data_IF_837661428020
#
_entry.id   IF_837661428020
#
_cell.length_a   1.000
_cell.length_b   1.000
_cell.length_c   1.000
_cell.angle_alpha   90.00
_cell.angle_beta   90.00
_cell.angle_gamma   90.00
#
_symmetry.space_group_name_H-M   'P 1'
#
loop_
_entity.id
_entity.type
_entity.pdbx_description
1 polymer ?
#
# COMPACT_ATOMS: atom_id res chain seq x y z
N UNK A 1 -7.76 33.73 -28.18
CA UNK A 1 -6.36 33.26 -27.20
C UNK A 1 -5.80 32.12 -28.22
N UNK A 2 -4.75 32.64 -29.39
CA UNK A 2 -3.71 31.65 -29.67
C UNK A 2 -2.70 31.27 -29.32
N UNK A 3 -2.83 29.87 -29.33
CA UNK A 3 -1.46 29.24 -28.90
C UNK A 3 -0.19 29.01 -29.24
N UNK A 4 0.60 29.83 -28.51
CA UNK A 4 2.19 29.79 -28.86
C UNK A 4 2.93 28.85 -29.33
N UNK A 5 3.35 28.55 -30.49
CA UNK A 5 3.99 27.41 -31.02
C UNK A 5 5.55 27.19 -30.07
N UNK A 6 5.69 26.14 -29.68
CA UNK A 6 6.95 25.73 -28.84
C UNK A 6 8.14 26.48 -29.67
N UNK A 7 8.07 26.55 -30.95
CA UNK A 7 9.07 27.64 -31.26
C UNK A 7 9.41 29.06 -30.96
N UNK A 8 8.17 29.51 -30.58
CA UNK A 8 7.98 30.96 -30.31
C UNK A 8 8.40 30.90 -29.00
N UNK A 9 8.42 30.05 -28.22
CA UNK A 9 8.15 29.83 -26.49
C UNK A 9 10.08 29.96 -26.42
N UNK A 10 10.71 28.97 -27.40
CA UNK A 10 12.12 29.05 -27.13
C UNK A 10 12.36 30.20 -27.72
N UNK A 11 12.20 30.90 -28.41
CA UNK A 11 12.38 32.49 -28.85
C UNK A 11 12.64 33.21 -27.62
N UNK A 12 11.29 33.20 -27.28
CA UNK A 12 11.01 34.39 -25.93
C UNK A 12 11.82 33.92 -25.13
N UNK A 13 11.86 32.68 -24.63
CA UNK A 13 12.53 32.09 -23.32
C UNK A 13 14.48 32.65 -23.54
N UNK A 14 14.96 32.88 -24.74
CA UNK A 14 16.21 33.67 -25.59
C UNK A 14 15.88 34.99 -25.31
N UNK A 15 14.63 35.56 -25.31
CA UNK A 15 15.16 36.97 -25.51
C UNK A 15 14.40 37.39 -24.01
N UNK A 16 14.40 36.89 -23.07
CA UNK A 16 14.10 37.21 -21.33
C UNK A 16 12.39 37.86 -21.40
N UNK A 17 11.43 37.38 -21.81
CA UNK A 17 10.55 38.75 -22.46
C UNK A 17 9.51 37.98 -21.26
N UNK A 18 9.28 38.05 -20.37
CA UNK A 18 8.97 37.02 -18.70
C UNK A 18 7.14 37.45 -18.97
N UNK A 19 6.54 38.47 -19.29
CA UNK A 19 5.77 38.97 -19.60
C UNK A 19 4.35 38.19 -20.65
N UNK A 20 4.97 37.42 -21.25
CA UNK A 20 4.76 37.20 -22.83
C UNK A 20 4.54 35.34 -21.86
N UNK A 21 5.53 34.52 -21.47
CA UNK A 21 5.57 33.39 -21.47
C UNK A 21 4.69 33.36 -20.04
N UNK A 22 4.81 33.92 -18.70
CA UNK A 22 3.47 33.62 -18.17
C UNK A 22 2.00 33.53 -18.67
N UNK A 23 1.74 33.92 -19.83
CA UNK A 23 0.29 33.74 -20.25
C UNK A 23 0.65 32.25 -21.57
N UNK A 24 1.50 31.34 -21.92
CA UNK A 24 1.54 30.67 -22.62
C UNK A 24 1.14 29.52 -22.05
N UNK A 25 0.00 28.35 -22.66
CA UNK A 25 -0.56 26.77 -22.23
C UNK A 25 0.38 26.26 -22.90
N UNK A 26 1.38 26.55 -23.67
CA UNK A 26 2.59 25.51 -24.66
C UNK A 26 3.55 25.15 -23.45
N UNK A 27 3.68 26.18 -21.89
CA UNK A 27 5.31 25.99 -20.93
C UNK A 27 4.88 24.52 -20.63
N UNK A 28 4.04 23.90 -20.37
CA UNK A 28 4.59 22.20 -19.70
C UNK A 28 4.53 21.24 -21.37
N UNK A 29 4.54 21.85 -22.82
CA UNK A 29 5.05 21.08 -23.92
C UNK A 29 6.32 21.58 -24.12
N UNK A 30 6.61 22.71 -23.74
CA UNK A 30 7.97 23.48 -23.63
C UNK A 30 8.76 22.20 -23.05
N UNK A 31 8.74 22.24 -21.65
CA UNK A 31 9.01 21.77 -21.03
C UNK A 31 8.98 19.99 -21.55
N UNK A 32 8.48 19.08 -21.62
CA UNK A 32 8.22 18.02 -22.16
C UNK A 32 9.04 17.70 -23.23
N UNK A 33 9.35 18.45 -24.48
CA UNK A 33 10.47 18.61 -25.72
C UNK A 33 11.79 18.82 -25.13
N UNK A 34 11.81 19.84 -24.21
CA UNK A 34 13.35 19.90 -23.55
C UNK A 34 13.68 19.08 -22.65
N UNK A 35 13.14 17.84 -22.27
CA UNK A 35 13.24 16.67 -22.01
C UNK A 35 13.49 16.10 -22.78
N UNK A 36 12.74 15.44 -23.81
CA UNK A 36 12.57 14.76 -24.75
C UNK A 36 13.91 14.96 -25.50
N UNK A 37 14.72 16.54 -25.41
CA UNK A 37 15.97 16.35 -26.10
C UNK A 37 17.37 16.52 -24.74
N UNK A 38 16.84 16.22 -24.15
CA UNK A 38 17.83 16.28 -22.84
C UNK A 38 18.38 17.75 -22.22
N UNK A 39 17.81 18.41 -22.53
CA UNK A 39 17.85 20.25 -22.16
C UNK A 39 17.56 20.68 -20.77
N UNK A 40 18.31 20.00 -19.95
CA UNK A 40 18.05 20.47 -18.48
C UNK A 40 18.58 21.82 -18.04
N UNK A 41 19.42 22.76 -19.18
CA UNK A 41 19.30 24.13 -18.80
C UNK A 41 18.23 25.03 -18.81
N UNK A 42 17.75 24.46 -20.40
CA UNK A 42 16.46 24.92 -20.44
C UNK A 42 15.27 24.66 -19.47
N UNK A 43 15.02 22.94 -18.81
CA UNK A 43 14.69 22.87 -17.82
C UNK A 43 14.79 23.89 -17.10
N UNK A 44 16.06 23.79 -16.26
CA UNK A 44 16.19 24.56 -14.93
C UNK A 44 15.90 26.08 -15.30
N UNK A 45 15.68 26.63 -16.15
CA UNK A 45 15.66 27.94 -16.23
C UNK A 45 13.78 28.16 -15.88
N UNK A 46 13.48 27.29 -16.73
CA UNK A 46 12.00 27.63 -16.64
C UNK A 46 11.72 27.57 -14.73
N UNK A 47 12.02 26.74 -14.61
CA UNK A 47 11.91 25.64 -13.05
C UNK A 47 12.36 27.24 -12.53
N UNK A 48 13.85 27.80 -12.15
CA UNK A 48 13.94 28.37 -11.55
C UNK A 48 13.33 29.87 -11.20
N UNK A 49 12.48 29.76 -12.64
CA UNK A 49 11.80 31.29 -12.88
C UNK A 49 10.04 31.11 -12.88
N UNK A 50 9.98 30.14 -11.91
CA UNK A 50 8.72 29.24 -11.39
C UNK A 50 7.35 29.48 -13.13
N UNK A 51 8.19 29.27 -14.06
CA UNK A 51 7.31 29.03 -15.53
C UNK A 51 7.00 27.76 -15.72
N UNK A 52 7.68 26.87 -15.00
CA UNK A 52 6.55 25.78 -14.53
C UNK A 52 6.75 25.18 -13.52
N UNK A 53 6.25 24.27 -12.83
CA UNK A 53 5.75 23.53 -11.40
C UNK A 53 6.26 22.65 -11.59
N UNK A 54 6.75 22.59 -9.83
CA UNK A 54 6.58 20.85 -9.30
C UNK A 54 5.86 19.48 -10.48
N UNK A 55 4.27 20.06 -10.28
CA UNK A 55 3.40 19.38 -10.97
C UNK A 55 4.30 19.12 -12.45
N UNK A 56 4.37 19.71 -13.01
CA UNK A 56 5.63 19.49 -14.44
C UNK A 56 6.51 18.70 -14.25
N UNK A 57 7.52 18.94 -13.11
CA UNK A 57 8.24 18.18 -13.67
C UNK A 57 7.86 16.71 -12.70
N UNK A 58 7.04 16.20 -12.33
CA UNK A 58 6.99 15.47 -12.08
C UNK A 58 5.86 14.54 -12.43
N UNK A 59 4.74 15.54 -13.75
CA UNK A 59 4.48 14.78 -14.86
C UNK A 59 5.37 14.32 -15.73
N UNK A 60 6.38 14.66 -15.89
CA UNK A 60 7.83 14.28 -16.76
C UNK A 60 8.44 13.36 -16.62
N UNK A 61 8.70 12.92 -15.26
CA UNK A 61 9.07 11.78 -13.79
C UNK A 61 7.78 10.45 -13.80
N UNK A 62 6.62 10.76 -14.00
CA UNK A 62 5.88 9.97 -14.39
C UNK A 62 5.87 8.83 -15.35
N UNK A 63 6.25 10.06 -16.42
CA UNK A 63 6.66 8.63 -18.31
C UNK A 63 7.62 8.28 -17.61
N UNK A 64 8.74 8.80 -17.11
CA UNK A 64 9.45 7.55 -17.24
C UNK A 64 9.93 6.00 -16.18
N UNK A 65 8.95 6.56 -15.13
CA UNK A 65 8.48 5.27 -14.71
C UNK A 65 8.00 3.87 -15.38
N UNK A 66 7.04 4.90 -16.15
CA UNK A 66 6.25 3.66 -16.80
C UNK A 66 6.68 3.65 -18.48
N UNK A 67 8.13 3.90 -19.09
CA UNK A 67 8.58 3.89 -20.16
C UNK A 67 9.83 2.92 -19.69
N UNK A 68 10.41 3.05 -18.86
CA UNK A 68 11.83 2.89 -18.73
C UNK A 68 12.17 2.14 -17.33
N UNK A 69 12.07 1.05 -17.16
CA UNK A 69 12.89 0.50 -15.96
C UNK A 69 14.03 0.69 -15.60
N UNK A 70 14.80 1.97 -15.26
CA UNK A 70 15.85 2.29 -14.98
C UNK A 70 15.74 2.65 -13.46
N UNK A 71 17.24 2.76 -13.11
CA UNK A 71 17.44 2.48 -11.42
C UNK A 71 17.42 3.80 -11.47
N UNK A 72 16.38 4.98 -10.79
CA UNK A 72 15.92 6.21 -10.11
C UNK A 72 16.72 7.15 -8.85
N UNK A 73 17.66 6.17 -8.15
CA UNK A 73 18.58 7.05 -7.54
C UNK A 73 19.45 8.39 -7.93
N UNK A 74 19.69 8.68 -9.11
CA UNK A 74 19.97 9.43 -10.17
C UNK A 74 18.91 9.92 -10.96
N UNK A 75 17.77 10.74 -10.82
CA UNK A 75 16.93 11.08 -11.77
C UNK A 75 16.98 12.65 -11.68
N UNK A 76 17.69 13.08 -13.01
CA UNK A 76 18.18 14.40 -13.52
C UNK A 76 16.29 15.53 -12.82
N UNK A 77 15.53 14.81 -12.94
CA UNK A 77 14.08 15.39 -12.65
C UNK A 77 13.69 15.63 -10.84
N UNK A 78 13.74 14.58 -10.38
CA UNK A 78 14.16 15.05 -9.51
C UNK A 78 15.18 16.06 -8.70
N UNK A 79 16.42 15.84 -9.01
CA UNK A 79 17.51 16.67 -8.77
C UNK A 79 17.13 18.21 -9.17
N UNK A 80 16.01 18.62 -10.13
CA UNK A 80 15.51 19.74 -10.55
C UNK A 80 14.71 20.29 -9.07
N UNK A 81 14.11 19.20 -8.92
CA UNK A 81 12.97 19.38 -7.85
C UNK A 81 13.92 20.10 -6.30
N UNK A 82 14.76 19.23 -6.03
CA UNK A 82 15.59 19.49 -4.76
C UNK A 82 16.46 20.75 -4.80
N UNK A 83 16.45 21.39 -5.99
CA UNK A 83 17.55 22.35 -6.49
C UNK A 83 16.63 23.63 -6.19
N UNK A 84 15.41 23.78 -6.49
CA UNK A 84 14.82 24.66 -6.45
C UNK A 84 13.78 24.74 -4.98
N UNK A 85 13.59 24.11 -4.35
CA UNK A 85 12.86 23.60 -3.51
C UNK A 85 11.38 23.89 -3.95
N UNK A 86 10.38 22.96 -2.85
CA UNK A 86 8.76 23.09 -3.30
C UNK A 86 7.99 24.09 -3.57
N UNK A 87 7.38 23.88 -4.90
CA UNK A 87 6.36 24.89 -4.87
C UNK A 87 4.72 24.44 -4.60
N UNK A 88 4.59 22.97 -3.99
CA UNK A 88 3.82 22.64 -3.12
C UNK A 88 2.64 22.17 -4.48
N UNK A 89 3.14 22.37 -5.52
CA UNK A 89 1.99 21.73 -6.74
C UNK A 89 2.15 20.08 -6.88
N UNK A 90 2.76 19.14 -6.45
CA UNK A 90 3.18 18.38 -6.67
C UNK A 90 2.64 17.10 -5.84
N UNK A 91 1.90 15.91 -6.18
CA UNK A 91 1.25 15.44 -5.74
C UNK A 91 1.37 13.93 -6.19
N UNK A 92 1.52 12.77 -5.33
CA UNK A 92 1.30 11.59 -5.80
C UNK A 92 0.31 10.35 -5.00
N UNK A 93 -1.05 10.85 -5.75
CA UNK A 93 -2.38 10.70 -5.22
C UNK A 93 -3.11 9.64 -6.51
N UNK A 94 -2.73 9.29 -8.13
CA UNK A 94 -3.30 8.83 -8.71
C UNK A 94 -2.77 6.83 -8.67
N UNK A 95 -3.55 6.26 -8.41
CA UNK A 95 -3.80 4.90 -8.58
C UNK A 95 -2.30 4.69 -9.72
N UNK A 96 -2.66 4.29 -10.85
CA UNK A 96 -1.73 4.27 -11.80
C UNK A 96 -0.16 4.40 -11.24
N UNK A 97 -0.08 5.81 -10.70
CA UNK A 97 1.29 5.90 -10.43
C UNK A 97 2.12 5.41 -9.66
N UNK A 98 1.01 4.95 -8.21
CA UNK A 98 1.25 4.55 -6.91
C UNK A 98 1.33 2.74 -7.49
N UNK A 99 0.63 2.39 -8.36
CA UNK A 99 1.34 1.25 -8.33
C UNK A 99 2.11 0.89 -8.63
N UNK A 100 2.75 1.58 -9.90
CA UNK A 100 4.09 1.48 -10.57
C UNK A 100 5.27 1.77 -9.88
N UNK A 101 5.37 2.89 -8.76
CA UNK A 101 6.06 3.69 -7.60
C UNK A 101 5.85 2.76 -6.66
N UNK A 102 5.09 1.81 -6.53
CA UNK A 102 5.16 1.15 -5.38
C UNK A 102 6.29 -0.03 -5.24
N UNK A 103 7.00 -0.64 -6.91
CA UNK A 103 7.99 -1.22 -6.90
C UNK A 103 9.47 -0.85 -6.04
N UNK A 104 9.58 -1.79 -5.32
CA UNK A 104 11.00 -1.77 -4.37
C UNK A 104 11.99 -0.40 -5.17
N UNK A 105 12.03 -0.82 -6.55
CA UNK A 105 13.45 0.18 -7.27
C UNK A 105 13.31 1.34 -7.69
N UNK A 106 11.90 2.00 -7.13
CA UNK A 106 11.27 3.37 -6.79
C UNK A 106 11.25 3.84 -5.36
N UNK A 107 11.83 2.84 -4.34
CA UNK A 107 11.40 3.29 -3.24
C UNK A 107 12.91 4.63 -2.72
N UNK A 108 13.67 4.87 -3.65
CA UNK A 108 14.83 5.61 -3.59
C UNK A 108 14.22 6.98 -4.37
N UNK A 109 13.54 6.69 -5.13
CA UNK A 109 12.67 8.19 -5.90
C UNK A 109 11.71 8.58 -4.73
N UNK A 110 11.07 7.56 -4.42
CA UNK A 110 9.79 7.84 -3.53
C UNK A 110 10.42 9.03 -2.49
N UNK A 111 11.13 8.34 -1.50
CA UNK A 111 12.26 9.00 -0.59
C UNK A 111 12.26 10.18 -0.55
N UNK A 112 13.35 10.15 -1.74
CA UNK A 112 13.82 11.57 -2.45
C UNK A 112 12.64 12.96 -2.55
N UNK A 113 11.17 12.10 -3.47
CA UNK A 113 10.18 13.12 -3.63
C UNK A 113 9.45 13.58 -2.27
N UNK A 114 9.42 12.44 -1.34
CA UNK A 114 8.79 13.00 0.14
C UNK A 114 9.61 13.96 0.58
N UNK A 115 11.27 13.67 1.00
CA UNK A 115 11.72 14.77 1.45
C UNK A 115 11.92 16.02 1.26
N UNK A 116 11.99 16.32 -0.40
CA UNK A 116 11.46 17.92 -0.67
C UNK A 116 10.34 18.04 -0.44
N UNK A 117 9.27 17.50 -0.06
CA UNK A 117 7.95 18.02 0.34
C UNK A 117 6.62 17.75 -0.63
N UNK A 118 7.18 16.94 -1.55
CA UNK A 118 5.77 16.23 -2.43
C UNK A 118 4.55 15.45 -1.73
N UNK A 119 3.61 15.83 -2.05
CA UNK A 119 2.80 14.94 -0.57
C UNK A 119 2.36 14.21 -1.70
N UNK A 120 2.20 13.04 -1.02
CA UNK A 120 2.14 11.26 -1.29
C UNK A 120 0.56 10.51 -0.72
N UNK A 121 0.12 9.82 -1.44
CA UNK A 121 -0.82 9.56 -0.71
C UNK A 121 -0.55 7.78 -0.30
N UNK A 122 -0.01 8.56 1.25
CA UNK A 122 0.74 7.17 1.49
C UNK A 122 -0.63 5.73 2.73
N UNK A 123 -1.44 6.20 2.62
CA UNK A 123 -2.84 5.38 2.80
C UNK A 123 -2.58 4.06 1.50
N UNK A 124 -2.39 5.00 0.23
CA UNK A 124 -2.77 3.71 -1.18
C UNK A 124 -1.82 3.10 -0.87
N UNK A 125 -0.30 3.70 -1.10
CA UNK A 125 1.07 3.05 -1.01
C UNK A 125 0.81 1.80 0.28
N UNK A 126 0.41 2.27 0.86
CA UNK A 126 0.61 0.84 2.09
C UNK A 126 -0.29 -0.12 1.50
N UNK A 127 -1.64 -0.43 0.94
CA UNK A 127 -2.48 -0.93 0.82
C UNK A 127 -1.57 -2.30 -0.48
N UNK A 128 -1.22 -1.10 -1.77
CA UNK A 128 -0.74 -1.77 -2.38
C UNK A 128 0.65 -2.03 -2.70
N UNK A 129 1.02 -2.10 -1.68
CA UNK A 129 2.11 -2.68 -1.29
C UNK A 129 2.30 -4.13 -0.83
N UNK A 130 0.87 -4.75 0.12
CA UNK A 130 0.91 -6.06 0.12
C UNK A 130 -0.01 -6.79 -0.88
N UNK A 131 -0.31 -6.14 -1.95
CA UNK A 131 -0.95 -6.70 -3.00
C UNK A 131 -0.67 -7.61 -3.93
N UNK A 132 -0.96 -8.91 -4.11
CA UNK A 132 -0.46 -10.27 -4.34
C UNK A 132 0.60 -10.31 -5.78
N UNK A 133 1.18 -9.09 -6.38
CA UNK A 133 1.97 -9.26 -7.04
C UNK A 133 3.23 -8.56 -6.99
N UNK A 134 3.66 -8.22 -5.61
CA UNK A 134 4.40 -6.95 -4.99
C UNK A 134 5.43 -7.16 -3.94
N UNK A 135 6.49 -7.95 -4.24
CA UNK A 135 7.44 -7.52 -3.56
C UNK A 135 7.58 -6.75 -2.71
N UNK A 136 7.29 -5.97 -2.43
CA UNK A 136 7.27 -4.33 -1.93
C UNK A 136 7.14 -4.23 -0.56
N UNK A 137 8.09 -5.21 0.34
CA UNK A 137 8.23 -5.69 1.99
C UNK A 137 8.68 -4.16 2.22
N UNK A 138 9.98 -3.67 1.48
CA UNK A 138 10.99 -2.21 2.13
C UNK A 138 9.85 -0.77 1.62
N UNK A 139 9.07 -1.20 0.67
CA UNK A 139 7.42 0.02 0.62
C UNK A 139 6.50 -0.23 2.39
N UNK A 140 6.43 -1.20 2.44
CA UNK A 140 5.95 -1.29 3.32
C UNK A 140 6.02 -1.40 4.76
N UNK A 141 7.14 -1.49 5.06
CA UNK A 141 7.93 -0.57 5.75
C UNK A 141 8.52 0.69 6.28
N UNK A 142 8.68 1.59 4.79
CA UNK A 142 9.13 2.36 4.65
C UNK A 142 8.03 3.47 4.75
N UNK A 143 6.33 3.04 4.78
CA UNK A 143 4.96 3.61 4.37
C UNK A 143 5.00 3.59 6.02
N UNK A 144 4.89 2.86 6.63
CA UNK A 144 4.37 2.31 8.48
C UNK A 144 5.35 3.15 9.26
N UNK A 145 6.72 3.56 8.85
CA UNK A 145 7.79 4.41 9.34
C UNK A 145 7.66 5.70 9.39
N UNK A 146 6.37 6.35 8.22
CA UNK A 146 6.25 7.72 8.33
C UNK A 146 5.84 8.37 9.50
N UNK A 147 5.77 7.56 10.75
CA UNK A 147 4.94 8.25 11.89
C UNK A 147 3.51 8.70 11.55
N UNK A 148 3.35 9.18 10.45
CA UNK A 148 1.59 9.23 9.95
C UNK A 148 0.76 8.33 11.13
N UNK A 149 -0.35 9.23 10.98
CA UNK A 149 -1.63 8.33 11.53
C UNK A 149 -2.73 7.77 10.34
N UNK A 150 -2.76 6.64 9.95
CA UNK A 150 -3.84 5.77 8.96
C UNK A 150 -4.68 5.31 9.66
N UNK A 151 -5.94 5.98 8.58
CA UNK A 151 -7.25 5.13 8.77
C UNK A 151 -7.60 3.76 9.26
N UNK A 152 -8.26 3.68 9.68
CA UNK A 152 -8.78 2.18 10.43
C UNK A 152 -9.07 1.46 9.44
N UNK A 153 -9.68 1.94 8.43
CA UNK A 153 -10.12 1.38 7.06
C UNK A 153 -9.09 0.76 6.06
N UNK A 154 -8.04 1.17 6.63
CA UNK A 154 -6.58 1.41 5.67
C UNK A 154 -6.07 0.82 6.14
N UNK A 155 -4.99 0.20 7.52
CA UNK A 155 -5.13 -0.94 7.93
C UNK A 155 -5.38 -2.28 8.06
N UNK A 156 -6.79 -2.11 8.13
CA UNK A 156 -7.96 -3.43 8.03
C UNK A 156 -7.81 -4.28 6.64
N UNK A 157 -8.15 -2.92 5.72
CA UNK A 157 -7.68 -3.40 3.82
C UNK A 157 -6.32 -4.14 4.21
N UNK A 158 -4.83 -3.21 4.53
CA UNK A 158 -3.75 -4.20 4.43
C UNK A 158 -3.06 -5.35 5.33
N UNK A 159 -4.05 -5.58 6.30
CA UNK A 159 -3.75 -6.60 7.03
C UNK A 159 -4.85 -7.84 6.26
N UNK A 160 -5.96 -7.75 5.60
CA UNK A 160 -6.75 -8.87 5.11
C UNK A 160 -5.65 -9.25 3.85
N UNK A 161 -5.47 -7.98 3.16
CA UNK A 161 -4.46 -8.42 1.77
C UNK A 161 -3.47 -9.12 2.58
N UNK A 162 -2.75 -8.83 3.36
CA UNK A 162 -1.61 -9.14 3.63
C UNK A 162 -1.81 -10.80 4.29
N UNK A 163 -2.58 -11.01 4.93
CA UNK A 163 -3.34 -12.41 5.25
C UNK A 163 -3.36 -13.56 4.20
N UNK A 164 -3.97 -12.65 3.30
CA UNK A 164 -4.63 -13.44 1.71
C UNK A 164 -2.80 -13.71 1.04
N UNK A 165 -1.78 -12.66 0.83
CA UNK A 165 -0.72 -12.94 0.46
C UNK A 165 0.29 -13.79 1.22
N UNK A 166 -0.14 -13.71 2.86
CA UNK A 166 0.74 -14.86 3.37
C UNK A 166 0.12 -16.53 3.34
N UNK A 167 -1.08 -16.30 2.62
CA UNK A 167 -2.12 -17.55 2.58
C UNK A 167 -1.38 -18.46 1.72
N UNK A 168 -1.09 -17.57 0.30
CA UNK A 168 -0.77 -18.08 -0.60
C UNK A 168 0.68 -18.56 -1.14
N UNK A 169 1.89 -17.92 0.23
CA UNK A 169 3.01 -18.57 0.39
C UNK A 169 3.54 -19.53 0.38
N UNK A 170 3.57 -20.70 -0.67
CA UNK A 170 3.59 -22.16 -0.19
C UNK A 170 5.38 -22.56 0.22
N UNK A 171 5.88 -21.59 0.70
CA UNK A 171 7.68 -21.67 1.04
C UNK A 171 7.52 -20.84 2.25
N UNK A 172 8.12 -21.60 3.35
CA UNK A 172 8.92 -21.14 4.55
C UNK A 172 10.06 -20.13 4.09
N UNK A 173 10.53 -19.24 3.28
CA UNK A 173 11.42 -19.10 3.54
C UNK A 173 11.77 -17.76 4.17
N UNK A 174 12.97 -16.68 4.47
CA UNK A 174 13.09 -15.06 4.97
C UNK A 174 12.08 -13.88 4.71
N UNK A 175 11.71 -14.29 3.24
CA UNK A 175 10.52 -13.52 3.14
C UNK A 175 8.89 -13.17 3.75
N UNK A 176 9.19 -14.67 3.86
CA UNK A 176 7.52 -15.12 4.73
C UNK A 176 7.40 -14.78 6.06
N UNK A 177 9.25 -14.82 6.61
CA UNK A 177 8.93 -15.12 8.45
C UNK A 177 9.05 -13.44 8.54
N UNK A 178 9.11 -12.22 6.75
CA UNK A 178 9.30 -10.83 7.58
C UNK A 178 8.00 -10.34 6.99
N UNK A 179 7.18 -10.82 6.46
CA UNK A 179 5.97 -10.69 5.48
C UNK A 179 4.80 -10.84 6.92
N UNK A 180 4.92 -12.31 7.92
CA UNK A 180 4.28 -12.41 9.11
C UNK A 180 4.84 -11.30 10.31
N UNK A 181 5.68 -10.80 10.02
CA UNK A 181 6.18 -9.51 11.43
C UNK A 181 5.39 -8.26 10.59
N UNK A 182 4.56 -8.03 9.52
CA UNK A 182 3.65 -7.05 9.35
C UNK A 182 2.70 -7.08 9.83
N UNK A 183 2.00 -8.32 10.41
CA UNK A 183 0.75 -8.42 10.71
C UNK A 183 0.50 -7.65 12.85
N UNK A 184 2.21 -7.82 13.19
CA UNK A 184 2.79 -7.24 14.54
C UNK A 184 2.94 -5.45 14.11
N UNK A 185 3.34 -5.07 13.10
CA UNK A 185 3.70 -3.99 12.88
C UNK A 185 2.20 -3.43 12.44
N UNK A 186 1.02 -3.68 11.82
CA UNK A 186 -0.24 -3.12 11.91
C UNK A 186 -0.86 -2.89 12.97
N UNK A 187 -0.58 -3.95 13.83
CA UNK A 187 -1.32 -3.61 15.26
C UNK A 187 -0.62 -2.98 16.13
N UNK A 188 0.65 -2.63 16.21
CA UNK A 188 1.50 -1.56 16.85
C UNK A 188 1.11 -0.52 16.24
N UNK A 189 0.74 -0.19 14.76
CA UNK A 189 0.41 1.39 14.06
C UNK A 189 -1.16 1.20 14.37
N UNK A 190 -2.17 0.59 15.19
CA UNK A 190 -3.01 1.23 15.96
C UNK A 190 -4.66 0.38 15.18
N UNK A 191 -4.12 -1.35 14.24
CA UNK A 191 -5.22 -1.94 14.04
C UNK A 191 -6.24 -2.29 14.82
N UNK A 192 -7.33 -1.99 14.56
CA UNK A 192 -8.39 -2.32 15.58
C UNK A 192 -8.62 -4.42 15.19
N UNK A 193 -8.53 -4.95 15.90
CA UNK A 193 -8.99 -6.60 15.68
C UNK A 193 -10.39 -6.50 15.61
N UNK A 194 -11.40 -5.52 16.01
CA UNK A 194 -12.79 -6.36 16.41
C UNK A 194 -13.43 -4.96 15.01
N UNK A 195 -12.19 -4.68 14.10
CA UNK A 195 -13.20 -4.06 13.33
C UNK A 195 -13.90 -4.67 12.60
N UNK A 196 -15.26 -4.64 11.69
CA UNK A 196 -16.53 -4.90 10.82
C UNK A 196 -15.55 -4.64 9.61
N UNK A 197 -15.34 -5.61 8.74
CA UNK A 197 -15.11 -5.65 6.74
C UNK A 197 -16.49 -5.41 6.37
N UNK A 198 -16.05 -4.77 5.16
CA UNK A 198 -17.39 -4.23 4.62
C UNK A 198 -16.53 -4.97 2.95
N UNK A 199 -17.52 -5.70 1.98
CA UNK A 199 -16.41 -6.05 0.95
C UNK A 199 -15.98 -7.30 0.81
N UNK A 200 -15.74 -8.27 1.67
CA UNK A 200 -15.00 -9.51 2.13
C UNK A 200 -15.78 -10.80 2.43
N UNK A 201 -15.13 -11.65 1.82
CA UNK A 201 -15.66 -12.75 2.35
C UNK A 201 -15.94 -13.18 3.99
N UNK A 202 -15.36 -12.76 4.83
CA UNK A 202 -15.62 -12.58 5.94
C UNK A 202 -16.25 -11.07 7.02
N UNK A 203 -16.59 -11.22 8.06
CA UNK A 203 -17.22 -10.00 8.48
C UNK A 203 -16.53 -9.10 9.38
N UNK A 204 -15.40 -9.23 9.40
CA UNK A 204 -14.15 -9.48 10.62
C UNK A 204 -12.80 -9.80 10.33
N UNK A 205 -11.49 -8.96 10.96
CA UNK A 205 -10.55 -9.23 10.37
C UNK A 205 -9.66 -10.84 11.29
N UNK A 206 -10.55 -11.10 12.49
CA UNK A 206 -10.07 -12.17 13.08
C UNK A 206 -10.58 -12.99 12.96
N UNK A 207 -12.06 -13.23 11.71
CA UNK A 207 -12.34 -14.08 10.89
C UNK A 207 -11.35 -14.91 9.76
N UNK A 208 -10.98 -13.81 8.95
CA UNK A 208 -10.24 -13.68 8.21
C UNK A 208 -8.84 -14.50 8.41
N UNK A 209 -8.52 -13.91 9.67
CA UNK A 209 -7.17 -14.52 10.01
C UNK A 209 -7.38 -15.95 10.48
N UNK A 210 -8.10 -16.63 11.02
CA UNK A 210 -8.66 -17.74 11.99
C UNK A 210 -8.65 -18.83 10.53
N UNK A 211 -10.06 -18.20 9.08
CA UNK A 211 -9.97 -18.74 8.06
C UNK A 211 -8.88 -18.91 7.21
N UNK A 212 -8.21 -18.20 6.89
CA UNK A 212 -6.73 -18.13 5.54
C UNK A 212 -5.45 -18.33 6.31
N UNK A 213 -5.57 -17.89 7.58
CA UNK A 213 -4.04 -18.01 8.15
C UNK A 213 -4.00 -18.56 9.72
N UNK A 214 -4.06 -19.40 10.18
CA UNK A 214 -4.75 -19.40 11.26
C UNK A 214 -3.24 -19.37 12.63
N UNK A 215 -2.20 -19.69 11.54
CA UNK A 215 -0.88 -19.43 12.08
C UNK A 215 -1.05 -17.77 13.41
N UNK A 216 -1.32 -16.93 12.33
CA UNK A 216 -1.53 -15.29 12.54
C UNK A 216 -2.71 -15.22 13.78
N UNK A 217 -3.87 -16.32 13.48
CA UNK A 217 -4.81 -15.82 15.16
C UNK A 217 -4.41 -15.88 16.33
N UNK A 218 -3.70 -16.42 16.78
CA UNK A 218 -3.35 -16.10 18.16
C UNK A 218 -2.49 -15.10 18.61
N UNK A 219 -2.16 -14.16 17.57
CA UNK A 219 -1.54 -12.90 17.90
C UNK A 219 -2.30 -11.75 17.39
N UNK A 220 -3.11 -11.59 16.72
CA UNK A 220 -4.60 -10.93 16.44
C UNK A 220 -5.38 -11.13 17.65
N UNK A 221 -5.41 -12.10 17.78
CA UNK A 221 -6.63 -12.40 19.38
C UNK A 221 -5.84 -11.83 20.68
N UNK A 222 -4.70 -12.05 20.76
CA UNK A 222 -4.18 -11.23 21.94
C UNK A 222 -4.09 -9.73 21.95
N UNK A 223 -4.26 -9.09 20.90
CA UNK A 223 -4.12 -7.87 20.94
C UNK A 223 -5.67 -7.36 21.13
N UNK A 224 -6.56 -8.20 21.80
CA UNK A 224 -8.02 -7.81 22.36
C UNK A 224 -8.86 -7.92 21.87
N UNK A 225 -9.06 -8.73 21.03
CA UNK A 225 -10.33 -9.59 20.27
C UNK A 225 -11.27 -9.60 21.51
N UNK A 226 -12.66 -9.27 21.51
CA UNK A 226 -13.42 -9.33 22.13
C UNK A 226 -14.60 -10.19 22.10
N UNK A 227 -14.97 -11.02 23.05
CA UNK A 227 -15.64 -12.16 23.49
C UNK A 227 -17.33 -11.86 22.68
N UNK A 228 -17.75 -10.51 22.65
CA UNK A 228 -19.18 -10.04 21.39
C UNK A 228 -18.61 -10.11 20.15
N UNK A 229 -17.85 -9.78 19.45
CA UNK A 229 -16.91 -10.18 17.87
C UNK A 229 -16.94 -11.67 18.12
N UNK A 230 -16.34 -12.29 19.12
CA UNK A 230 -15.74 -13.86 18.59
C UNK A 230 -17.44 -14.57 18.35
N UNK A 231 -18.57 -13.94 19.25
CA UNK A 231 -19.95 -14.44 19.02
C UNK A 231 -20.61 -13.99 17.77
N UNK A 232 -19.76 -12.83 17.19
CA UNK A 232 -20.36 -12.72 15.83
C UNK A 232 -19.83 -13.72 14.62
N UNK A 233 -18.81 -14.83 14.80
CA UNK A 233 -18.26 -15.51 13.62
C UNK A 233 -19.15 -16.13 12.62
N UNK A 234 -18.99 -16.02 11.71
CA UNK A 234 -19.57 -16.90 10.53
C UNK A 234 -19.08 -18.38 10.74
N UNK A 235 -19.61 -19.20 11.45
CA UNK A 235 -18.89 -20.54 11.73
C UNK A 235 -18.70 -21.55 10.41
N UNK A 236 -20.22 -21.34 10.27
CA UNK A 236 -20.52 -22.03 8.36
C UNK A 236 -19.92 -21.66 7.75
N UNK A 237 -19.65 -20.34 6.94
CA UNK A 237 -18.62 -19.62 6.30
C UNK A 237 -16.98 -20.30 6.44
N UNK A 238 -16.54 -20.24 7.62
CA UNK A 238 -15.26 -20.31 7.81
C UNK A 238 -15.06 -21.97 7.79
N UNK A 239 -16.11 -23.03 8.18
CA UNK A 239 -15.68 -23.99 7.91
C UNK A 239 -15.96 -24.37 6.48
N UNK A 240 -16.79 -23.94 6.02
CA UNK A 240 -16.96 -23.90 4.23
C UNK A 240 -15.54 -23.38 3.60
N UNK A 241 -15.24 -22.80 4.16
CA UNK A 241 -13.62 -22.42 3.19
C UNK A 241 -12.74 -23.66 3.31
N UNK A 242 -12.92 -24.30 4.38
CA UNK A 242 -11.81 -25.38 4.36
C UNK A 242 -11.14 -25.39 6.14
N UNK A 243 -10.83 -26.13 6.87
CA UNK A 243 -10.14 -26.09 7.73
C UNK A 243 -8.98 -27.54 7.94
N UNK A 244 -8.09 -27.04 9.27
CA UNK A 244 -7.31 -27.89 9.04
C UNK A 244 -6.73 -27.87 10.90
N UNK A 245 -5.91 -28.86 11.10
CA UNK A 245 -5.67 -29.19 12.58
C UNK A 245 -5.15 -27.97 13.52
N UNK A 246 -4.49 -26.87 12.77
CA UNK A 246 -4.58 -25.76 13.43
C UNK A 246 -5.27 -24.73 14.00
N UNK A 247 -6.78 -24.98 13.38
CA UNK A 247 -7.71 -24.18 13.78
C UNK A 247 -8.67 -25.02 14.78
N UNK A 248 -8.51 -26.43 14.90
CA UNK A 248 -8.90 -27.04 16.18
C UNK A 248 -7.90 -26.61 17.52
N UNK A 249 -6.84 -26.48 17.07
CA UNK A 249 -5.89 -25.98 18.04
C UNK A 249 -6.09 -24.74 18.57
N UNK A 250 -6.35 -23.69 17.61
CA UNK A 250 -6.66 -22.31 18.12
C UNK A 250 -8.24 -22.17 18.90
N UNK A 251 -8.99 -22.90 18.30
CA UNK A 251 -10.22 -23.16 19.35
C UNK A 251 -9.81 -23.95 20.41
N UNK A 252 -9.31 -24.81 20.70
CA UNK A 252 -8.92 -25.00 22.13
C UNK A 252 -7.89 -23.84 22.80
N UNK A 253 -6.89 -23.12 22.50
CA UNK A 253 -6.11 -21.92 22.71
C UNK A 253 -7.37 -20.94 23.54
N UNK A 254 -8.37 -20.53 22.89
CA UNK A 254 -9.16 -19.59 22.77
C UNK A 254 -9.96 -19.52 24.39
N UNK A 255 -10.50 -21.04 24.64
CA UNK A 255 -11.13 -21.47 25.92
C UNK A 255 -9.82 -21.64 26.76
N UNK A 256 -9.15 -21.80 26.57
CA UNK A 256 -7.83 -22.32 27.56
C UNK A 256 -7.38 -20.51 27.96
N UNK A 257 -7.68 -19.47 27.23
CA UNK A 257 -7.36 -18.41 27.54
C UNK A 257 -8.50 -17.04 27.46
N UNK A 258 -9.76 -18.03 28.28
CA UNK A 258 -11.15 -17.79 28.55
C UNK A 258 -12.11 -17.27 27.95
N UNK A 259 -12.06 -17.65 26.30
CA UNK A 259 -13.09 -17.35 25.38
C UNK A 259 -14.16 -18.93 25.79
N UNK A 260 -15.65 -17.99 25.29
CA UNK A 260 -16.41 -18.96 25.15
C UNK A 260 -17.08 -19.35 24.05
N UNK A 261 -16.88 -20.40 23.14
CA UNK A 261 -17.35 -20.78 22.08
C UNK A 261 -18.68 -21.99 22.18
N UNK A 262 -19.21 -21.72 20.94
CA UNK A 262 -20.63 -22.38 20.68
C UNK A 262 -19.98 -23.67 20.25
N UNK A 263 -19.18 -24.83 21.40
CA UNK A 263 -18.37 -25.68 20.84
C UNK A 263 -19.68 -26.90 19.97
N UNK A 264 -20.66 -27.31 20.38
CA UNK A 264 -21.63 -28.40 19.95
C UNK A 264 -22.46 -27.69 18.68
N UNK A 265 -22.63 -25.98 18.15
CA UNK A 265 -22.29 -25.88 16.90
C UNK A 265 -21.10 -25.98 16.15
N UNK A 266 -20.35 -25.53 16.31
CA UNK A 266 -19.04 -26.01 15.31
C UNK A 266 -18.54 -27.65 15.44
N UNK A 267 -18.85 -28.28 16.37
CA UNK A 267 -18.58 -29.94 15.72
C UNK A 267 -19.84 -30.44 15.31
N UNK A 268 -20.51 -29.54 14.89
CA UNK A 268 -22.15 -30.06 14.42
C UNK A 268 -21.89 -29.57 12.93
N UNK A 269 -21.24 -28.31 12.70
CA UNK A 269 -20.52 -28.10 11.12
C UNK A 269 -19.31 -28.75 10.70
N UNK A 270 -18.79 -28.71 11.76
CA UNK A 270 -17.51 -30.15 11.41
C UNK A 270 -17.88 -31.33 10.86
N UNK A 271 -18.36 -32.04 11.35
CA UNK A 271 -19.61 -33.11 10.99
C UNK A 271 -20.10 -33.08 9.92
N UNK A 272 -21.24 -32.26 9.48
CA UNK A 272 -21.56 -32.16 8.61
C UNK A 272 -20.58 -31.78 6.93
N UNK A 273 -20.07 -30.94 7.10
CA UNK A 273 -18.38 -31.09 6.64
C UNK A 273 -17.72 -31.88 6.06
N UNK A 274 -18.21 -33.37 6.72
CA UNK A 274 -16.91 -34.40 6.49
C UNK A 274 -15.76 -34.18 7.27
N UNK A 275 -15.48 -33.48 8.15
CA UNK A 275 -13.92 -33.40 9.12
C UNK A 275 -14.44 -33.63 10.76
N UNK A 276 -14.83 -35.25 10.41
CA UNK A 276 -15.05 -36.18 11.56
C UNK A 276 -14.23 -36.38 12.48
N UNK A 277 -12.86 -36.47 12.36
CA UNK A 277 -11.90 -36.70 12.89
C UNK A 277 -11.32 -34.91 13.69
N UNK A 278 -11.59 -34.05 13.05
CA UNK A 278 -11.32 -32.44 13.71
C UNK A 278 -12.59 -32.27 14.52
N UNK A 279 -13.72 -32.84 14.28
CA UNK A 279 -14.59 -32.92 15.20
C UNK A 279 -14.71 -33.31 16.42
N UNK A 280 -14.06 -34.71 16.48
CA UNK A 280 -14.05 -35.47 18.01
C UNK A 280 -12.87 -35.07 18.08
N UNK A 281 -11.88 -34.38 17.84
CA UNK A 281 -10.37 -33.60 18.35
C UNK A 281 -10.75 -32.77 19.36
N UNK A 282 -11.71 -31.91 18.77
CA UNK A 282 -12.48 -30.26 19.56
C UNK A 282 -13.45 -31.09 20.79
N UNK A 283 -13.53 -32.74 20.59
CA UNK A 283 -14.38 -33.02 22.10
C UNK A 283 -13.59 -33.71 23.17
N UNK A 284 -12.25 -33.59 23.14
CA UNK A 284 -11.06 -34.51 23.75
C UNK A 284 -10.86 -33.38 24.96
N UNK A 285 -11.34 -32.75 24.79
CA UNK A 285 -11.10 -31.63 26.36
C UNK A 285 -12.19 -31.60 27.53
#
# INVERSE_FOLDING_TARGET
>A
MESLRTQDIIQLIDSDNRAVLAKASGLPHAAAKFWQHQDLVRLAYLRQHHLITDSTLLRLLKREFTSTYQNMERCALIDLLEQYGPDSTARLDSDLDIVYLCHPDFLPALKRLRAIGVTADLAKFLTVSVEADHYSLEMFHYVLDTQQTFPETTLAETAVLLLSLLHDFDDQDDETAQWEKGIERLLTAGLDVNLALDGYDLETLAEEAFAFNPAQFPLIAKHGLTQDRLNTFDWEAIIGMGVEPDHIDNLHWLEAVGYHLPKSQIQQLLADHQYDALANRLSSI
#
